data_IF_758269064145
#
_entry.id   IF_758269064145
#
_cell.length_a   1.000
_cell.length_b   1.000
_cell.length_c   1.000
_cell.angle_alpha   90.00
_cell.angle_beta   90.00
_cell.angle_gamma   90.00
#
_symmetry.space_group_name_H-M   'P 1'
#
loop_
_entity.id
_entity.type
_entity.pdbx_description
1 polymer ?
#
# COMPACT_ATOMS: atom_id res chain seq x y z
N UNK A 1 19.04 8.37 21.51
CA UNK A 1 19.44 9.63 20.94
C UNK A 1 19.78 10.00 19.69
N UNK A 2 19.42 11.17 19.03
CA UNK A 2 19.32 11.21 17.62
C UNK A 2 21.07 11.69 17.31
N UNK A 3 21.51 10.76 15.85
CA UNK A 3 22.55 11.08 15.38
C UNK A 3 22.65 12.38 14.14
N UNK A 4 23.94 12.75 14.12
CA UNK A 4 24.16 13.95 13.59
C UNK A 4 24.45 13.41 11.67
N UNK A 5 23.36 14.25 10.96
CA UNK A 5 24.03 13.32 9.35
C UNK A 5 25.49 13.79 8.71
N UNK A 6 26.02 14.64 9.55
CA UNK A 6 27.27 14.34 9.00
C UNK A 6 28.12 13.36 9.71
N UNK A 7 27.80 12.05 10.23
CA UNK A 7 28.48 10.78 10.65
C UNK A 7 28.38 9.74 9.42
N UNK A 8 27.56 10.35 8.70
CA UNK A 8 27.07 9.65 7.29
C UNK A 8 27.95 9.73 6.01
N UNK A 9 28.67 8.87 5.39
CA UNK A 9 29.18 9.49 4.42
C UNK A 9 28.67 9.44 3.20
N UNK A 10 27.20 9.39 3.25
CA UNK A 10 26.25 9.90 1.96
C UNK A 10 24.87 9.60 2.83
N UNK A 11 23.92 10.07 1.84
CA UNK A 11 23.13 10.58 2.32
C UNK A 11 21.77 9.73 1.18
N UNK A 12 20.80 9.00 1.21
CA UNK A 12 20.10 8.94 -0.15
C UNK A 12 18.52 9.31 0.12
N UNK A 13 17.89 9.79 -1.43
CA UNK A 13 16.18 9.90 -1.07
C UNK A 13 15.64 9.04 -0.57
N UNK A 14 14.83 9.19 0.68
CA UNK A 14 14.20 8.39 1.33
C UNK A 14 12.93 8.09 0.03
N UNK A 15 13.28 7.14 -0.87
CA UNK A 15 12.30 6.84 -2.37
C UNK A 15 11.80 5.47 -2.06
N UNK A 16 10.50 5.46 -2.06
CA UNK A 16 9.75 3.92 -2.21
C UNK A 16 8.97 3.62 -3.17
N UNK A 17 8.97 2.12 -3.45
CA UNK A 17 8.16 2.05 -4.84
C UNK A 17 6.64 2.67 -4.71
N UNK A 18 7.05 3.49 -6.08
CA UNK A 18 5.02 3.87 -6.87
C UNK A 18 4.25 2.88 -6.85
N UNK A 19 3.15 3.08 -6.80
CA UNK A 19 2.16 1.92 -6.75
C UNK A 19 2.49 1.22 -8.09
N UNK A 20 2.75 1.98 -9.54
CA UNK A 20 3.19 1.37 -10.72
C UNK A 20 4.10 0.38 -11.15
N UNK A 21 4.94 0.46 -9.99
CA UNK A 21 6.30 -0.51 -9.83
C UNK A 21 6.05 -1.55 -9.14
N UNK A 22 4.83 -1.47 -7.75
CA UNK A 22 4.75 -2.50 -7.17
C UNK A 22 3.53 -3.30 -7.03
N UNK A 23 2.38 -3.03 -7.57
CA UNK A 23 1.08 -3.33 -8.31
C UNK A 23 0.85 -3.91 -9.68
N UNK A 24 0.28 -5.38 -10.20
CA UNK A 24 -0.37 -5.34 -11.55
C UNK A 24 -1.69 -4.75 -11.76
N UNK A 25 -1.41 -4.20 -12.56
CA UNK A 25 -2.69 -3.16 -13.18
C UNK A 25 -3.99 -3.48 -13.16
N UNK A 26 -4.16 -5.23 -13.53
CA UNK A 26 -5.40 -5.46 -13.30
C UNK A 26 -5.71 -6.41 -12.08
N UNK A 27 -4.94 -6.29 -11.13
CA UNK A 27 -5.08 -7.38 -9.77
C UNK A 27 -5.14 -6.30 -8.53
N UNK A 28 -6.10 -7.12 -7.64
CA UNK A 28 -6.25 -6.20 -6.23
C UNK A 28 -5.70 -6.80 -5.25
N UNK A 29 -5.45 -6.52 -4.10
CA UNK A 29 -4.27 -6.92 -3.34
C UNK A 29 -4.64 -6.15 -1.67
N UNK A 30 -4.86 -7.18 -0.67
CA UNK A 30 -5.23 -6.95 1.03
C UNK A 30 -4.20 -6.34 1.36
N UNK A 31 -4.28 -5.23 2.34
CA UNK A 31 -2.98 -4.86 2.72
C UNK A 31 -1.90 -5.54 3.24
N UNK A 32 -1.90 -7.08 3.98
CA UNK A 32 -1.41 -7.83 4.25
C UNK A 32 -0.69 -7.88 2.94
N UNK A 33 -0.71 -8.62 1.89
CA UNK A 33 -0.40 -8.56 0.55
C UNK A 33 0.71 -7.46 0.31
N UNK A 34 0.17 -6.32 0.05
CA UNK A 34 0.84 -5.24 -0.02
C UNK A 34 2.43 -4.83 0.62
N UNK A 35 1.84 -5.24 2.09
CA UNK A 35 2.83 -5.26 2.97
C UNK A 35 4.31 -6.37 2.60
N UNK A 36 3.84 -7.39 1.90
CA UNK A 36 5.02 -8.41 1.74
C UNK A 36 5.52 -7.77 0.26
N UNK A 37 4.97 -7.21 -0.93
CA UNK A 37 5.30 -6.67 -1.79
C UNK A 37 6.13 -5.68 -1.50
N UNK A 38 6.42 -4.55 -0.68
CA UNK A 38 6.95 -3.78 -0.54
C UNK A 38 8.24 -4.52 0.60
N UNK A 39 8.23 -5.16 0.85
CA UNK A 39 9.61 -5.98 1.14
C UNK A 39 10.28 -6.88 0.04
N UNK A 40 9.88 -6.78 -1.22
CA UNK A 40 10.08 -7.82 -2.27
C UNK A 40 9.68 -9.52 -2.28
N UNK A 41 8.49 -9.44 -1.46
CA UNK A 41 8.01 -11.04 -1.26
C UNK A 41 7.23 -11.50 -2.53
N UNK A 42 6.62 -12.45 -1.89
CA UNK A 42 5.43 -13.09 -2.72
C UNK A 42 4.20 -12.38 -2.16
N UNK A 43 3.15 -11.78 -2.82
CA UNK A 43 1.82 -12.08 -1.81
C UNK A 43 1.54 -12.74 -0.82
N UNK A 44 1.78 -14.04 -1.33
CA UNK A 44 1.51 -15.22 -0.74
C UNK A 44 2.45 -16.12 0.37
N UNK A 45 3.08 -14.73 0.45
CA UNK A 45 4.41 -15.66 1.80
C UNK A 45 4.12 -15.78 2.94
N UNK A 46 4.20 -17.11 3.60
CA UNK A 46 4.07 -17.11 4.85
C UNK A 46 4.97 -16.30 5.93
N UNK A 47 4.46 -15.45 6.70
CA UNK A 47 4.95 -14.28 7.99
C UNK A 47 4.89 -14.54 8.95
N UNK A 48 5.27 -14.49 10.05
CA UNK A 48 4.68 -14.01 12.12
C UNK A 48 4.06 -12.98 11.80
N UNK A 49 2.95 -13.26 12.65
CA UNK A 49 2.07 -12.07 13.28
C UNK A 49 2.87 -10.66 13.56
N UNK A 50 4.04 -11.12 14.74
CA UNK A 50 4.69 -10.36 14.87
C UNK A 50 5.41 -9.30 13.89
N UNK A 51 5.72 -9.93 13.12
CA UNK A 51 6.31 -9.16 11.70
C UNK A 51 5.35 -8.76 10.84
N UNK A 52 3.90 -9.50 10.93
CA UNK A 52 3.53 -8.77 9.92
C UNK A 52 2.85 -7.04 10.54
N UNK A 53 2.09 -7.42 11.96
CA UNK A 53 1.90 -6.10 12.85
C UNK A 53 3.27 -5.14 12.28
N UNK A 54 4.40 -5.12 12.17
CA UNK A 54 5.27 -4.09 11.65
C UNK A 54 5.11 -3.91 10.63
N UNK A 55 4.55 -4.68 9.63
CA UNK A 55 4.78 -4.37 8.48
C UNK A 55 3.58 -3.61 7.75
N UNK A 56 2.61 -3.35 9.02
CA UNK A 56 1.29 -3.14 8.36
C UNK A 56 1.70 -1.62 8.83
N UNK A 57 2.23 -0.92 10.14
CA UNK A 57 2.76 -0.17 10.32
C UNK A 57 3.35 1.05 9.48
N UNK A 58 3.78 0.20 8.09
CA UNK A 58 4.66 1.11 6.66
C UNK A 58 3.81 0.95 5.59
N UNK A 59 3.00 0.23 5.76
CA UNK A 59 2.20 -0.15 4.45
C UNK A 59 0.66 0.83 4.71
N UNK A 60 0.23 1.16 5.72
CA UNK A 60 -1.06 1.95 5.76
C UNK A 60 -1.03 3.25 5.66
N UNK A 61 0.53 4.00 5.79
CA UNK A 61 0.94 5.51 5.24
C UNK A 61 1.33 5.41 3.89
N UNK A 62 1.66 4.17 3.80
CA UNK A 62 2.22 3.93 2.20
C UNK A 62 0.87 4.00 1.23
N UNK A 63 -0.23 3.25 1.15
CA UNK A 63 -1.56 3.60 0.91
C UNK A 63 -2.15 4.73 0.85
N UNK A 64 -1.78 5.36 2.12
CA UNK A 64 -2.49 6.62 2.60
C UNK A 64 -1.89 7.98 1.40
N UNK A 65 -0.03 8.04 1.49
CA UNK A 65 0.56 8.68 0.41
C UNK A 65 -0.41 8.49 -0.68
N UNK A 66 -0.38 7.35 -1.41
CA UNK A 66 -0.45 7.01 -2.61
C UNK A 66 -1.83 6.77 -3.25
N UNK A 67 -2.71 7.53 -2.29
CA UNK A 67 -4.46 7.06 -2.47
C UNK A 67 -4.89 7.81 -4.05
N UNK A 68 -4.45 8.94 -4.40
CA UNK A 68 -4.95 9.53 -5.55
C UNK A 68 -4.86 8.24 -6.29
N UNK A 69 -3.54 7.22 -6.84
CA UNK A 69 -3.34 6.49 -7.78
C UNK A 69 -3.85 4.82 -7.49
N UNK A 70 -4.62 4.96 -6.39
CA UNK A 70 -5.15 3.74 -6.21
C UNK A 70 -6.85 3.44 -5.95
N UNK A 71 -7.49 2.40 -6.26
CA UNK A 71 -8.73 2.19 -5.94
C UNK A 71 -8.95 1.05 -4.62
N UNK A 72 -9.92 1.35 -3.93
CA UNK A 72 -10.05 0.12 -3.31
C UNK A 72 -11.90 -0.68 -3.82
N UNK A 73 -12.17 -1.74 -3.33
CA UNK A 73 -12.96 -2.87 -3.49
C UNK A 73 -13.49 -2.99 -2.08
N UNK A 74 -14.48 -2.90 -2.04
CA UNK A 74 -14.92 -3.47 -0.05
C UNK A 74 -15.18 -5.01 -0.16
N UNK A 75 -14.66 -5.25 1.04
CA UNK A 75 -14.46 -7.05 1.45
C UNK A 75 -15.50 -7.64 0.85
N UNK A 76 -14.75 -8.97 0.63
CA UNK A 76 -16.00 -9.78 -0.02
C UNK A 76 -16.78 -10.30 1.38
N UNK A 77 -16.40 -10.22 2.65
CA UNK A 77 -17.16 -10.54 3.30
C UNK A 77 -16.96 -9.83 4.62
N UNK A 78 -17.75 -9.45 5.66
CA UNK A 78 -17.53 -8.53 6.87
C UNK A 78 -16.52 -8.75 7.52
N UNK A 79 -15.55 -10.01 7.31
CA UNK A 79 -14.41 -10.49 8.43
C UNK A 79 -12.89 -10.30 7.64
N UNK A 80 -13.53 -9.78 6.28
CA UNK A 80 -11.94 -10.16 5.11
C UNK A 80 -11.69 -8.53 4.81
N UNK A 81 -10.22 -7.98 4.82
CA UNK A 81 -9.71 -6.79 4.74
C UNK A 81 -10.44 -6.35 2.95
N UNK A 82 -10.75 -4.87 2.83
CA UNK A 82 -10.62 -4.43 1.37
C UNK A 82 -9.27 -4.81 0.81
N UNK A 83 -9.52 -5.07 -0.42
CA UNK A 83 -9.09 -4.59 -1.42
C UNK A 83 -9.13 -3.87 -2.47
N UNK A 84 -7.22 -3.60 -2.77
CA UNK A 84 -6.77 -2.45 -3.77
C UNK A 84 -6.09 -2.70 -4.36
N UNK A 85 -5.83 -1.86 -5.42
CA UNK A 85 -4.72 -1.83 -6.82
C UNK A 85 -5.16 -0.84 -7.45
N UNK A 86 -4.57 -0.67 -8.82
CA UNK A 86 -4.28 0.49 -9.98
C UNK A 86 -5.30 0.91 -9.82
N UNK A 87 -5.13 2.34 -9.62
CA UNK A 87 -6.25 3.15 -10.77
C UNK A 87 -6.29 2.95 -12.12
N UNK A 88 -6.88 2.85 -13.01
CA UNK A 88 -6.86 3.38 -14.47
C UNK A 88 -7.86 3.53 -15.08
N UNK A 89 -8.11 4.35 -16.05
CA UNK A 89 -9.53 4.85 -16.80
C UNK A 89 -10.55 4.22 -16.62
N UNK A 90 -11.57 4.18 -16.70
CA UNK A 90 -12.18 3.62 -16.57
C UNK A 90 -13.34 2.61 -15.24
N UNK A 91 -12.04 2.65 -14.21
CA UNK A 91 -12.27 2.08 -13.11
C UNK A 91 -13.49 2.44 -11.93
N UNK A 92 -13.48 4.10 -11.71
CA UNK A 92 -14.00 4.77 -11.10
C UNK A 92 -14.95 5.15 -12.20
N UNK A 93 -16.49 4.96 -12.23
CA UNK A 93 -17.58 5.53 -13.26
C UNK A 93 -17.33 6.99 -13.22
N UNK A 94 -18.02 7.63 -13.85
CA UNK A 94 -18.38 9.36 -13.99
C UNK A 94 -19.18 10.26 -13.00
N UNK A 95 -19.35 9.30 -11.90
CA UNK A 95 -20.08 9.64 -10.34
C UNK A 95 -19.65 9.07 -9.06
N UNK A 96 -18.83 8.41 -9.23
CA UNK A 96 -17.74 7.96 -7.97
C UNK A 96 -17.29 9.29 -7.28
N UNK A 97 -17.47 10.43 -7.50
CA UNK A 97 -16.59 11.72 -6.97
C UNK A 97 -17.16 11.79 -5.39
N UNK A 98 -18.64 11.72 -5.50
CA UNK A 98 -19.43 12.38 -4.01
C UNK A 98 -19.72 11.13 -3.09
N UNK A 99 -18.56 10.54 -2.37
CA UNK A 99 -19.23 10.31 -0.93
C UNK A 99 -18.37 10.57 0.15
N UNK A 100 -18.77 12.38 0.34
CA UNK A 100 -18.60 13.03 1.40
C UNK A 100 -19.79 13.34 2.23
N UNK A 101 -19.75 12.61 3.31
CA UNK A 101 -20.42 13.56 4.54
C UNK A 101 -22.25 13.12 4.49
N UNK A 102 -22.17 11.98 5.88
CA UNK A 102 -23.71 12.28 6.74
C UNK A 102 -22.85 11.89 7.94
#
# INVERSE_FOLDING_TARGET
MPTPKSEFPELHPCDFYTPDELLEADQLYTVYEIARLLQGLDPDAEIDEGTEEILLDWTIPWVMNNADDLVVAEPRTEDEPAHYGLKRPGDLGDGAGDVDGE
#
